data_IF_848757060951
#
_entry.id   IF_848757060951
#
_cell.length_a   1.000
_cell.length_b   1.000
_cell.length_c   1.000
_cell.angle_alpha   90.00
_cell.angle_beta   90.00
_cell.angle_gamma   90.00
#
_symmetry.space_group_name_H-M   'P 1'
#
loop_
_entity.id
_entity.type
_entity.pdbx_description
1 polymer ?
#
# COMPACT_ATOMS: atom_id res chain seq x y z
N UNK A 1 -1.43 -11.26 1.34
CA UNK A 1 -1.79 -12.07 2.46
C UNK A 1 -2.15 -11.37 3.29
N UNK A 2 -3.59 -11.47 4.21
CA UNK A 2 -4.62 -10.42 4.88
C UNK A 2 -5.25 -11.05 6.14
N UNK A 3 -5.87 -10.67 7.23
CA UNK A 3 -6.39 -11.33 8.30
C UNK A 3 -7.66 -10.35 8.07
N UNK A 4 -7.72 -8.81 7.60
CA UNK A 4 -9.12 -8.32 7.53
C UNK A 4 -10.00 -8.68 5.85
N UNK A 5 -10.47 -9.74 6.35
CA UNK A 5 -11.68 -9.93 4.92
C UNK A 5 -11.93 -9.04 4.06
N UNK A 6 -12.88 -8.10 4.48
CA UNK A 6 -13.20 -6.96 3.47
C UNK A 6 -11.92 -6.06 2.80
N UNK A 7 -10.92 -6.65 2.96
CA UNK A 7 -9.86 -6.15 2.38
C UNK A 7 -10.32 -6.90 0.73
N UNK A 8 -10.32 -8.15 0.69
CA UNK A 8 -10.63 -8.56 -0.80
C UNK A 8 -12.27 -8.37 -1.23
N UNK A 9 -13.18 -8.12 -0.26
CA UNK A 9 -14.57 -7.76 -0.67
C UNK A 9 -14.91 -6.41 -1.30
N UNK A 10 -14.16 -5.87 -1.22
CA UNK A 10 -14.45 -4.58 -0.83
C UNK A 10 -13.21 -3.37 -1.38
N UNK A 11 -11.81 -3.94 -1.59
CA UNK A 11 -10.96 -2.60 -2.00
C UNK A 11 -10.22 -3.66 -3.00
N UNK A 12 -10.09 -4.83 -3.19
CA UNK A 12 -9.22 -4.99 -4.10
C UNK A 12 -9.87 -5.90 -5.39
N UNK A 13 -10.19 -4.69 -6.59
CA UNK A 13 -10.33 -5.32 -7.50
C UNK A 13 -10.83 -6.75 -8.19
N UNK A 14 -10.75 -7.06 -9.52
CA UNK A 14 -10.84 -8.71 -9.76
C UNK A 14 -9.52 -8.26 -10.84
N UNK A 15 -8.45 -9.36 -10.56
CA UNK A 15 -7.08 -9.06 -11.45
C UNK A 15 -5.91 -8.10 -11.00
N UNK A 16 -6.73 -7.49 -9.66
CA UNK A 16 -5.65 -6.56 -9.10
C UNK A 16 -4.17 -7.18 -8.65
N UNK A 17 -4.40 -8.22 -8.27
CA UNK A 17 -3.22 -9.52 -7.56
C UNK A 17 -3.08 -10.74 -8.43
N UNK A 18 -1.94 -11.52 -7.59
CA UNK A 18 -1.79 -12.54 -8.46
C UNK A 18 -2.44 -13.74 -7.08
N UNK A 19 -2.10 -13.52 -5.92
CA UNK A 19 -2.79 -14.43 -5.09
C UNK A 19 -3.46 -13.12 -4.13
N UNK A 20 -4.52 -13.61 -3.51
CA UNK A 20 -5.13 -13.05 -2.50
C UNK A 20 -6.03 -14.26 -1.42
N UNK A 21 -4.92 -14.06 -0.29
CA UNK A 21 -4.97 -14.81 0.58
C UNK A 21 -5.81 -14.36 1.89
N UNK A 22 -6.72 -15.00 2.60
CA UNK A 22 -7.21 -14.48 4.01
C UNK A 22 -6.87 -15.05 4.64
N UNK A 23 -6.74 -14.99 6.16
CA UNK A 23 -6.67 -16.18 7.27
C UNK A 23 -7.39 -15.35 8.47
N UNK A 24 -7.88 -16.56 9.56
CA UNK A 24 -8.27 -16.07 10.44
C UNK A 24 -7.44 -15.62 11.47
N UNK A 25 -6.42 -16.26 11.34
CA UNK A 25 -5.63 -15.20 12.47
C UNK A 25 -4.08 -14.76 12.38
N UNK A 26 -3.97 -13.57 13.05
CA UNK A 26 -2.25 -13.21 12.41
C UNK A 26 -1.16 -14.18 12.46
N UNK A 27 -0.96 -14.84 12.94
CA UNK A 27 -0.23 -15.44 13.45
C UNK A 27 -0.08 -16.56 12.08
N UNK A 28 -1.48 -16.85 11.39
CA UNK A 28 -1.45 -17.59 9.52
C UNK A 28 -0.95 -17.18 8.85
N UNK A 29 -1.15 -15.61 8.92
CA UNK A 29 -0.73 -14.39 8.26
C UNK A 29 0.56 -14.28 7.65
N UNK A 30 1.46 -14.18 9.44
CA UNK A 30 2.72 -14.56 9.48
C UNK A 30 3.29 -16.21 9.14
N UNK A 31 2.77 -16.97 9.62
CA UNK A 31 3.51 -18.19 8.60
C UNK A 31 3.58 -18.17 7.30
N UNK A 32 2.16 -18.15 6.66
CA UNK A 32 1.94 -17.63 5.11
C UNK A 32 2.93 -16.95 4.16
N UNK A 33 3.46 -15.80 5.07
CA UNK A 33 4.37 -14.87 4.27
C UNK A 33 5.69 -15.05 4.95
N UNK A 34 6.20 -15.75 5.84
CA UNK A 34 7.47 -16.30 6.21
C UNK A 34 7.90 -17.63 4.82
N UNK A 35 6.38 -18.63 4.66
CA UNK A 35 6.56 -19.57 3.34
C UNK A 35 6.58 -19.00 2.66
N UNK A 36 6.21 -17.86 1.84
CA UNK A 36 6.46 -17.07 0.56
C UNK A 36 7.56 -16.66 0.43
N UNK A 37 8.14 -15.97 1.41
CA UNK A 37 9.30 -14.97 1.31
C UNK A 37 10.38 -16.99 1.42
N UNK A 38 9.97 -17.59 1.70
CA UNK A 38 11.27 -18.82 1.72
C UNK A 38 11.16 -19.65 0.42
N UNK A 39 9.85 -19.65 0.24
CA UNK A 39 9.75 -20.78 -0.96
C UNK A 39 9.50 -20.60 -2.68
N UNK A 40 8.90 -19.03 -2.44
CA UNK A 40 8.37 -18.83 -3.78
C UNK A 40 10.06 -17.60 -4.06
N UNK A 41 10.34 -18.58 -5.31
CA UNK A 41 11.95 -17.55 -5.78
C UNK A 41 11.58 -16.21 -7.05
N UNK A 42 10.11 -16.49 -7.41
CA UNK A 42 9.90 -15.55 -8.08
C UNK A 42 8.57 -14.15 -7.75
N UNK A 43 8.45 -14.37 -6.26
CA UNK A 43 7.77 -13.62 -5.75
C UNK A 43 8.14 -12.15 -5.77
N UNK A 44 7.78 -11.37 -6.53
CA UNK A 44 7.67 -9.92 -6.41
C UNK A 44 7.61 -8.54 -5.72
N UNK A 45 6.27 -8.81 -5.41
CA UNK A 45 5.63 -8.34 -4.05
C UNK A 45 4.80 -9.26 -3.52
N UNK A 46 4.87 -8.92 -1.81
CA UNK A 46 4.17 -9.33 -0.71
C UNK A 46 3.40 -8.22 0.10
N UNK A 47 2.28 -8.15 0.25
CA UNK A 47 1.52 -7.58 1.40
C UNK A 47 0.94 -8.29 2.26
N UNK A 48 0.99 -7.75 3.32
CA UNK A 48 0.63 -8.70 4.69
C UNK A 48 0.15 -7.43 5.21
N UNK A 49 -0.90 -8.07 5.92
CA UNK A 49 -1.99 -7.10 6.81
C UNK A 49 -2.46 -7.96 8.06
N UNK A 50 -2.09 -7.18 9.24
CA UNK A 50 -2.20 -8.15 10.22
C UNK A 50 -3.61 -7.04 11.33
N UNK A 51 -4.32 -8.07 11.83
CA UNK A 51 -5.71 -7.02 11.99
C UNK A 51 -5.71 -6.85 14.14
N UNK A 52 -4.95 -8.20 14.77
CA UNK A 52 -4.84 -8.06 16.17
C UNK A 52 -5.22 -7.17 16.54
N UNK A 53 -4.00 -5.62 16.74
CA UNK A 53 -3.84 -4.54 17.10
C UNK A 53 -5.20 -3.76 17.42
N UNK A 54 -5.56 -3.76 15.86
CA UNK A 54 -6.92 -2.84 16.35
C UNK A 54 -8.19 -3.52 16.40
N UNK A 55 -8.36 -5.24 16.53
CA UNK A 55 -9.27 -5.94 17.41
C UNK A 55 -8.98 -5.58 19.20
N UNK A 56 -7.95 -6.02 19.34
CA UNK A 56 -7.66 -5.46 20.40
C UNK A 56 -7.67 -4.18 21.12
N UNK A 57 -7.95 -3.02 19.71
CA UNK A 57 -7.67 -1.35 20.41
C UNK A 57 -9.14 -1.38 20.53
N UNK A 58 -9.79 -1.90 19.59
CA UNK A 58 -12.00 -1.73 19.68
C UNK A 58 -12.12 -2.55 21.12
N UNK A 59 -11.60 -3.54 21.91
CA UNK A 59 -12.13 -4.52 22.48
C UNK A 59 -11.74 -3.71 23.78
N UNK A 60 -10.58 -3.35 24.10
CA UNK A 60 -9.71 -2.85 25.22
C UNK A 60 -9.47 -1.59 25.04
N UNK A 61 -9.24 -0.94 24.19
CA UNK A 61 -9.06 0.48 23.83
C UNK A 61 -7.32 0.66 23.40
N UNK A 62 -7.03 1.46 22.66
CA UNK A 62 -6.23 2.29 21.87
C UNK A 62 -5.56 3.18 22.65
N UNK A 63 -4.67 2.34 23.91
CA UNK A 63 -3.65 3.22 24.84
C UNK A 63 -2.47 2.44 24.98
N UNK A 64 -1.42 3.33 25.59
CA UNK A 64 -0.09 2.37 26.07
C UNK A 64 -0.55 2.06 27.52
N UNK A 65 -1.72 2.83 28.30
CA UNK A 65 -2.05 2.59 29.45
C UNK A 65 -3.00 1.47 29.16
N UNK A 66 -3.20 0.43 28.31
CA UNK A 66 -3.86 -0.70 28.40
C UNK A 66 -3.33 -1.65 28.25
N UNK A 67 -3.04 -2.62 29.23
CA UNK A 67 -1.78 -3.71 28.84
C UNK A 67 -2.34 -4.88 27.80
N UNK A 68 -3.44 -4.85 27.19
CA UNK A 68 -3.63 -6.11 26.28
C UNK A 68 -3.26 -5.26 25.11
N UNK A 69 -3.97 -4.14 24.90
CA UNK A 69 -3.62 -3.50 23.67
C UNK A 69 -1.95 -3.41 23.42
N UNK A 70 -0.90 -2.77 24.48
CA UNK A 70 0.09 -3.18 24.43
C UNK A 70 0.85 -4.79 24.16
N UNK A 71 0.28 -5.45 24.83
CA UNK A 71 0.50 -6.82 24.37
C UNK A 71 0.30 -7.22 22.58
N UNK A 72 -0.45 -6.86 22.41
CA UNK A 72 -1.12 -6.90 21.02
C UNK A 72 -0.11 -6.08 20.14
N UNK A 73 0.52 -5.20 19.90
CA UNK A 73 1.69 -4.66 19.62
C UNK A 73 2.84 -5.39 19.36
N UNK A 74 2.91 -5.95 20.55
CA UNK A 74 4.41 -6.66 21.11
C UNK A 74 4.19 -7.60 20.43
N UNK A 75 3.19 -8.47 20.28
CA UNK A 75 2.97 -9.92 19.22
C UNK A 75 2.85 -9.81 18.21
N UNK A 76 2.60 -8.35 17.59
CA UNK A 76 2.66 -7.75 16.01
C UNK A 76 3.82 -7.57 15.11
N UNK A 77 4.71 -7.10 16.55
CA UNK A 77 6.06 -6.20 16.42
C UNK A 77 6.77 -8.00 16.36
N UNK A 78 6.77 -9.14 17.23
CA UNK A 78 7.19 -10.24 16.70
C UNK A 78 7.38 -11.04 15.71
N UNK A 79 5.73 -10.89 15.31
CA UNK A 79 5.52 -11.58 14.00
C UNK A 79 5.94 -10.65 12.88
N UNK A 80 6.11 -9.23 12.77
CA UNK A 80 7.30 -8.82 11.74
C UNK A 80 8.14 -9.14 12.18
N UNK A 81 9.25 -9.43 12.97
CA UNK A 81 10.33 -9.85 13.39
C UNK A 81 10.68 -10.96 12.78
N UNK A 82 9.36 -12.25 12.84
CA UNK A 82 9.68 -13.19 11.63
C UNK A 82 9.72 -13.27 10.66
N UNK A 83 8.81 -12.36 9.79
CA UNK A 83 8.57 -12.33 8.51
C UNK A 83 10.24 -11.59 8.11
N UNK A 84 10.98 -10.80 8.61
CA UNK A 84 11.63 -9.80 8.58
C UNK A 84 12.85 -10.88 8.51
N UNK A 85 13.03 -11.81 9.42
CA UNK A 85 14.35 -12.81 9.51
C UNK A 85 14.49 -13.74 8.37
N UNK A 86 12.59 -14.25 7.88
CA UNK A 86 12.73 -14.93 6.62
C UNK A 86 13.03 -13.85 5.27
N UNK A 87 12.89 -12.97 4.90
CA UNK A 87 13.58 -11.95 4.40
C UNK A 87 14.94 -11.94 3.97
N UNK A 88 15.62 -12.13 5.12
CA UNK A 88 16.91 -11.37 5.63
C UNK A 88 18.16 -13.01 5.19
N UNK A 89 17.39 -14.51 5.59
CA UNK A 89 17.96 -15.59 5.44
C UNK A 89 17.99 -16.15 3.48
N UNK A 90 17.17 -15.48 3.04
CA UNK A 90 16.69 -15.48 1.43
C UNK A 90 17.91 -15.13 1.02
N UNK A 91 18.69 -16.14 -0.12
CA UNK A 91 19.34 -15.37 -0.90
C UNK A 91 19.03 -13.93 -1.84
N UNK A 92 19.64 -13.02 -1.54
CA UNK A 92 19.22 -11.58 -2.45
C UNK A 92 20.41 -11.13 -2.88
N UNK A 93 21.01 -12.05 -3.95
CA UNK A 93 22.73 -11.71 -4.48
C UNK A 93 21.82 -10.68 -5.87
N UNK A 94 20.80 -11.32 -6.55
CA UNK A 94 19.94 -11.03 -7.66
C UNK A 94 18.84 -10.13 -7.26
N UNK A 95 18.64 -9.52 -6.08
CA UNK A 95 17.42 -9.08 -5.53
C UNK A 95 17.36 -7.80 -4.96
N UNK A 96 16.89 -6.71 -4.97
CA UNK A 96 16.60 -5.42 -4.17
C UNK A 96 15.36 -5.53 -4.05
N UNK A 97 15.33 -5.48 -2.09
CA UNK A 97 14.33 -5.49 -1.78
C UNK A 97 13.72 -3.73 -1.06
N UNK A 98 12.65 -3.52 -1.34
CA UNK A 98 12.14 -2.52 -0.34
C UNK A 98 11.54 -3.01 0.66
N UNK A 99 11.37 -2.30 1.79
CA UNK A 99 10.31 -2.59 2.98
C UNK A 99 10.13 -1.55 3.69
N UNK A 100 8.48 -1.57 3.56
CA UNK A 100 7.80 -0.87 4.17
C UNK A 100 6.63 -0.91 5.24
N UNK A 101 6.75 -0.70 6.31
CA UNK A 101 6.26 -1.13 7.38
C UNK A 101 5.24 -0.01 8.23
N UNK A 102 4.41 -0.06 8.24
CA UNK A 102 3.14 1.55 8.48
C UNK A 102 1.95 0.71 9.05
N UNK A 103 0.86 1.69 9.21
CA UNK A 103 -0.18 1.56 9.51
C UNK A 103 -1.59 2.36 8.84
N UNK A 104 -2.48 1.73 8.54
CA UNK A 104 -3.70 2.62 8.17
C UNK A 104 -4.36 3.89 8.81
N UNK A 105 -4.43 3.42 10.07
CA UNK A 105 -5.07 4.84 10.93
C UNK A 105 -4.15 4.16 12.42
N UNK A 106 -3.90 5.48 13.01
CA UNK A 106 -3.98 5.46 14.65
C UNK A 106 -5.23 5.31 15.64
N UNK A 107 -5.63 5.15 16.99
CA UNK A 107 -7.06 5.18 17.61
C UNK A 107 -6.62 5.89 19.07
N UNK A 108 -7.98 5.98 19.24
CA UNK A 108 -8.10 6.21 20.93
C UNK A 108 -8.37 7.52 21.15
N UNK A 109 -8.36 8.08 20.24
CA UNK A 109 -7.94 9.83 20.17
C UNK A 109 -10.23 10.43 21.03
N UNK A 110 -11.13 10.35 20.18
CA UNK A 110 -12.06 10.99 21.03
C UNK A 110 -12.63 10.28 21.80
N UNK A 111 -12.65 8.86 21.42
CA UNK A 111 -12.76 7.26 22.52
C UNK A 111 -12.28 6.70 22.33
N UNK A 112 -11.39 6.04 23.69
CA UNK A 112 -10.62 5.23 23.73
C UNK A 112 -10.37 3.81 22.86
N UNK A 113 -11.44 3.75 22.60
CA UNK A 113 -12.02 2.26 22.32
C UNK A 113 -12.41 2.23 20.80
N UNK A 114 -12.13 3.32 19.81
CA UNK A 114 -12.27 3.83 18.69
C UNK A 114 -11.68 4.68 18.02
N UNK A 115 -11.48 4.89 16.72
CA UNK A 115 -10.90 5.81 15.91
C UNK A 115 -11.98 6.39 15.38
N UNK A 116 -11.68 7.05 14.48
CA UNK A 116 -12.28 8.26 13.71
C UNK A 116 -11.36 8.99 12.83
N UNK A 117 -12.05 9.39 11.49
CA UNK A 117 -10.97 10.04 10.28
C UNK A 117 -11.04 11.82 10.75
N UNK A 118 -11.78 11.78 11.30
CA UNK A 118 -12.01 13.23 11.85
C UNK A 118 -10.79 13.64 13.24
N UNK A 119 -10.78 12.72 14.23
CA UNK A 119 -9.61 13.36 14.85
C UNK A 119 -8.09 13.33 14.35
N UNK A 120 -7.02 14.22 14.83
CA UNK A 120 -6.09 14.36 14.42
C UNK A 120 -4.94 13.09 15.05
N UNK A 121 -5.31 11.79 16.19
CA UNK A 121 -4.47 10.98 16.54
C UNK A 121 -4.81 10.05 15.91
N UNK A 122 -6.11 9.67 15.66
CA UNK A 122 -6.53 8.93 14.91
C UNK A 122 -6.23 8.26 13.59
N UNK A 123 -5.48 9.76 12.79
CA UNK A 123 -5.38 9.52 11.06
C UNK A 123 -3.90 9.51 11.79
N UNK A 124 -2.97 9.37 13.17
CA UNK A 124 -1.78 9.37 12.89
C UNK A 124 -1.16 8.43 12.91
N UNK A 125 -0.39 7.81 12.04
CA UNK A 125 0.78 6.49 11.33
C UNK A 125 1.51 6.49 11.75
N UNK A 126 2.88 5.56 11.74
CA UNK A 126 3.84 5.38 11.94
C UNK A 126 4.69 5.10 10.27
N UNK A 127 5.63 5.12 9.74
CA UNK A 127 5.90 4.82 8.39
C UNK A 127 7.58 4.54 8.51
N UNK A 128 8.10 3.05 8.69
CA UNK A 128 9.70 2.46 8.88
C UNK A 128 9.73 2.29 7.52
N UNK A 129 10.73 2.31 6.51
CA UNK A 129 11.46 2.35 5.18
C UNK A 129 12.28 1.73 5.20
N UNK A 130 12.99 0.78 4.28
CA UNK A 130 14.22 0.24 4.35
C UNK A 130 14.84 -0.75 3.14
N UNK A 131 15.87 -0.52 2.75
CA UNK A 131 16.04 -1.46 1.58
C UNK A 131 16.26 -0.37 -0.12
N UNK A 132 16.05 -1.20 -0.53
CA UNK A 132 16.44 0.13 -2.20
C UNK A 132 17.13 0.87 -2.09
N UNK A 133 17.21 1.93 -2.46
CA UNK A 133 17.74 2.94 -2.38
C UNK A 133 17.04 4.11 -1.14
N UNK A 134 16.14 3.52 -0.72
CA UNK A 134 15.92 4.64 0.68
C UNK A 134 17.18 5.09 1.65
N UNK A 135 16.96 6.64 1.90
CA UNK A 135 17.79 7.27 2.73
C UNK A 135 17.68 6.76 3.95
N UNK A 136 19.33 6.88 4.56
CA UNK A 136 19.03 6.34 5.83
C UNK A 136 18.97 7.56 6.76
N UNK A 137 18.13 7.16 8.07
CA UNK A 137 17.64 8.38 8.73
C UNK A 137 16.40 8.56 8.69
N UNK A 138 15.94 9.77 9.73
CA UNK A 138 14.10 9.89 9.83
C UNK A 138 13.75 11.03 8.60
N UNK A 139 12.79 10.23 8.08
CA UNK A 139 12.03 10.95 6.74
C UNK A 139 11.41 12.19 7.99
N UNK A 140 12.24 13.59 7.28
CA UNK A 140 12.03 14.77 8.24
C UNK A 140 11.04 15.47 6.81
N UNK A 141 10.48 15.02 5.94
CA UNK A 141 9.33 15.47 4.81
C UNK A 141 8.57 15.36 4.79
N UNK A 142 8.20 15.08 6.55
CA UNK A 142 6.31 14.96 6.44
C UNK A 142 5.70 13.41 5.72
N UNK A 143 6.09 12.19 6.09
CA UNK A 143 6.14 11.26 5.03
C UNK A 143 4.24 11.09 5.35
N UNK A 144 3.73 10.55 4.42
CA UNK A 144 2.17 10.46 4.47
C UNK A 144 2.05 8.95 3.78
N UNK A 145 0.59 8.28 4.64
CA UNK A 145 0.26 6.80 4.19
C UNK A 145 0.22 6.95 2.54
N UNK A 146 -0.10 7.55 1.98
CA UNK A 146 -0.04 7.41 0.32
C UNK A 146 0.93 7.65 -0.52
N UNK A 147 1.96 8.04 0.38
CA UNK A 147 3.71 7.81 -0.33
C UNK A 147 3.93 6.51 -0.82
N UNK A 148 3.03 5.73 0.00
CA UNK A 148 3.52 4.28 0.13
C UNK A 148 3.60 3.66 -1.45
N UNK A 149 2.31 3.53 -2.01
CA UNK A 149 1.72 3.35 -3.73
C UNK A 149 3.66 3.92 -4.58
N UNK A 150 3.50 4.92 -4.34
CA UNK A 150 4.69 6.20 -5.39
C UNK A 150 6.14 5.62 -4.88
N UNK A 151 6.62 5.12 -3.38
CA UNK A 151 8.13 4.74 -3.43
C UNK A 151 7.58 3.42 -3.71
N UNK A 152 6.63 2.18 -3.40
CA UNK A 152 6.20 0.99 -3.76
C UNK A 152 6.45 0.63 -5.48
N UNK A 153 5.82 1.55 -6.42
CA UNK A 153 5.93 1.35 -7.75
C UNK A 153 7.36 2.15 -8.68
N UNK A 154 7.76 3.56 -7.53
CA UNK A 154 9.11 3.72 -8.01
C UNK A 154 10.50 2.83 -7.59
N UNK A 155 10.07 1.59 -6.91
CA UNK A 155 11.28 0.70 -6.65
C UNK A 155 11.51 -0.36 -7.47
N UNK A 156 9.90 -0.51 -7.88
CA UNK A 156 9.31 -1.31 -8.81
C UNK A 156 9.99 -0.76 -10.78
N UNK A 157 10.42 0.22 -10.60
CA UNK A 157 10.67 1.22 -11.89
C UNK A 157 9.38 0.59 -12.87
N UNK A 158 7.76 0.89 -11.70
CA UNK A 158 6.52 1.30 -13.05
C UNK A 158 6.51 2.72 -13.45
N UNK A 159 6.63 2.87 -14.46
CA UNK A 159 6.24 4.59 -14.74
C UNK A 159 5.07 5.21 -14.19
N UNK A 160 5.10 5.92 -13.28
CA UNK A 160 4.03 7.01 -12.50
C UNK A 160 3.22 7.46 -13.66
N UNK A 161 1.71 7.84 -13.60
CA UNK A 161 1.17 8.44 -14.14
C UNK A 161 1.08 9.80 -13.75
N UNK A 162 1.09 10.27 -14.95
CA UNK A 162 1.10 12.11 -14.60
C UNK A 162 0.24 12.87 -15.45
N UNK A 163 -0.04 14.24 -15.14
CA UNK A 163 -1.34 15.14 -15.62
C UNK A 163 -2.51 15.09 -14.52
N UNK A 164 -3.40 14.85 -15.16
CA UNK A 164 -4.63 14.49 -14.20
C UNK A 164 -4.72 13.50 -13.79
N UNK A 165 -4.39 12.11 -13.85
CA UNK A 165 -3.98 10.94 -13.50
C UNK A 165 -2.99 11.04 -12.10
N UNK A 166 -1.81 12.06 -12.06
CA UNK A 166 -0.70 12.13 -11.24
C UNK A 166 -1.30 12.02 -9.95
N UNK A 167 -0.69 10.66 -9.07
CA UNK A 167 -1.13 9.73 -8.04
C UNK A 167 -0.46 11.14 -6.63
N UNK A 168 -1.06 11.33 -5.90
CA UNK A 168 -1.02 12.30 -4.41
C UNK A 168 0.28 12.54 -4.29
N UNK A 169 0.72 10.61 -3.75
CA UNK A 169 1.81 10.36 -3.10
C UNK A 169 3.54 11.10 -3.74
N UNK A 170 4.39 10.48 -2.58
CA UNK A 170 6.10 10.99 -3.29
C UNK A 170 6.65 9.94 -2.90
N UNK A 171 8.24 9.85 -3.14
CA UNK A 171 9.35 9.25 -3.23
C UNK A 171 9.86 9.77 -1.91
N UNK A 172 9.08 10.22 -0.51
CA UNK A 172 9.74 10.60 0.59
C UNK A 172 10.71 9.92 1.17
N UNK A 173 10.62 8.32 1.19
CA UNK A 173 12.04 7.47 1.98
C UNK A 173 13.16 7.61 0.74
N UNK A 174 13.05 8.07 -0.37
CA UNK A 174 14.16 8.51 -1.56
C UNK A 174 14.75 9.30 -2.06
N UNK A 175 14.14 10.84 -1.39
CA UNK A 175 14.22 12.32 -1.52
C UNK A 175 13.66 12.76 -0.76
N UNK A 176 14.62 13.37 0.40
CA UNK A 176 14.14 14.25 1.54
C UNK A 176 13.74 15.66 1.01
N UNK A 177 13.82 16.38 -0.31
CA UNK A 177 13.55 17.70 -0.74
C UNK A 177 12.19 17.58 -1.52
N UNK A 178 11.84 16.41 -1.64
CA UNK A 178 10.06 16.41 -2.54
C UNK A 178 9.49 17.05 -1.36
N UNK A 179 8.77 18.30 -2.27
CA UNK A 179 7.70 19.10 -1.39
C UNK A 179 6.69 18.19 -1.05
N UNK A 180 5.75 19.01 0.42
CA UNK A 180 4.91 18.49 0.77
C UNK A 180 3.91 17.54 0.38
N UNK A 181 2.96 16.45 1.03
CA UNK A 181 2.04 15.89 -0.42
C UNK A 181 0.78 16.84 -0.36
N UNK A 182 0.31 16.37 -1.55
CA UNK A 182 -1.26 17.24 -1.55
C UNK A 182 -2.07 17.70 -0.68
N UNK A 183 -2.53 18.36 -0.23
CA UNK A 183 -3.76 18.01 0.65
C UNK A 183 -4.92 17.94 0.00
N UNK A 184 -5.83 17.34 0.35
CA UNK A 184 -7.02 16.77 -0.80
C UNK A 184 -8.12 18.30 -0.53
N UNK A 185 -7.94 18.90 -1.51
CA UNK A 185 -9.06 20.07 -1.75
C UNK A 185 -10.53 19.55 -1.78
N UNK A 186 -10.52 18.76 -0.93
CA UNK A 186 -12.08 18.51 -1.04
C UNK A 186 -13.23 20.12 -0.97
N UNK A 187 -13.49 20.49 -1.53
CA UNK A 187 -14.20 21.67 -1.61
C UNK A 187 -15.90 21.36 -1.53
N UNK A 188 -16.10 20.21 -1.63
CA UNK A 188 -17.39 19.75 -1.46
C UNK A 188 -17.10 18.72 0.05
N UNK A 189 -18.16 19.04 0.65
CA UNK A 189 -18.32 18.21 2.13
C UNK A 189 -18.74 16.70 1.78
N UNK A 190 -17.84 15.95 2.28
CA UNK A 190 -18.33 14.46 2.25
C UNK A 190 -19.75 14.56 2.96
N UNK A 191 -20.42 13.88 2.41
CA UNK A 191 -22.18 14.38 3.20
C UNK A 191 -21.89 14.07 4.51
N UNK A 192 -22.04 14.93 5.53
CA UNK A 192 -22.99 14.68 6.68
C UNK A 192 -24.19 14.56 6.86
N UNK A 193 -24.72 13.32 7.13
CA UNK A 193 -25.71 12.56 7.58
C UNK A 193 -26.14 12.92 8.77
N UNK A 194 -26.85 14.03 9.34
CA UNK A 194 -27.53 15.03 10.10
C UNK A 194 -29.05 13.78 10.71
N UNK A 195 -28.33 12.63 11.17
CA UNK A 195 -29.30 12.25 11.82
C UNK A 195 -30.38 13.12 13.14
N UNK A 196 -30.88 13.50 12.57
CA UNK A 196 -32.38 14.04 13.63
C UNK A 196 -33.51 13.54 13.59
N UNK A 197 -33.35 11.94 14.25
CA UNK A 197 -34.03 11.65 15.00
C UNK A 197 -33.86 10.01 16.12
N UNK A 198 -33.74 10.38 17.64
CA UNK A 198 -33.82 9.12 18.45
C UNK A 198 -34.98 8.61 18.40
N UNK A 199 -34.71 6.96 17.63
CA UNK A 199 -35.66 5.89 17.91
C UNK A 199 -34.32 4.60 17.42
N UNK A 200 -34.05 3.90 18.31
CA UNK A 200 -34.02 2.26 18.47
C UNK A 200 -33.32 1.82 16.94
N UNK A 201 -32.11 1.59 16.68
CA UNK A 201 -31.90 0.18 15.58
C UNK A 201 -30.23 -0.16 16.51
N UNK A 202 -30.03 -0.72 17.56
CA UNK A 202 -29.24 -1.37 17.88
C UNK A 202 -29.21 -2.29 16.88
N UNK A 203 -28.55 -2.27 16.61
CA UNK A 203 -28.12 -3.67 15.07
C UNK A 203 -27.01 -3.36 14.33
N UNK A 204 -25.93 -3.34 14.42
CA UNK A 204 -24.99 -4.17 13.15
C UNK A 204 -24.76 -2.61 12.65
N UNK A 205 -23.54 -1.91 12.46
CA UNK A 205 -23.16 -1.24 11.44
C UNK A 205 -22.16 -1.46 11.69
N UNK A 206 -20.68 -2.17 11.48
CA UNK A 206 -19.56 -1.77 11.29
C UNK A 206 -18.95 -1.03 10.61
N UNK A 207 -18.58 0.07 11.84
CA UNK A 207 -17.32 0.98 11.56
C UNK A 207 -16.27 0.85 12.59
N UNK A 208 -15.94 -0.15 12.20
CA UNK A 208 -14.25 -0.83 12.16
C UNK A 208 -13.87 -0.23 11.11
N UNK A 209 -12.34 -0.19 10.98
CA UNK A 209 -11.34 -0.45 10.11
C UNK A 209 -10.13 0.23 10.49
N UNK A 210 -9.51 0.37 11.77
CA UNK A 210 -7.96 -0.39 11.13
C UNK A 210 -6.53 0.46 12.23
N UNK A 211 -6.25 0.15 12.86
CA UNK A 211 -4.86 0.37 13.40
C UNK A 211 -4.34 -1.03 13.06
N UNK A 212 -3.92 -1.51 11.46
CA UNK A 212 -3.59 -2.54 10.95
C UNK A 212 -1.66 -2.40 11.08
N UNK A 213 -1.34 -3.49 11.57
CA UNK A 213 0.02 -3.46 10.93
C UNK A 213 0.27 -3.85 9.68
N UNK A 214 0.61 -2.75 8.47
CA UNK A 214 0.34 -3.24 6.99
C UNK A 214 2.28 -3.36 6.82
N UNK A 215 2.69 -4.34 6.17
CA UNK A 215 3.75 -4.76 5.83
C UNK A 215 4.38 -5.33 4.43
N UNK A 216 4.72 -4.27 3.90
CA UNK A 216 4.64 -4.25 2.43
C UNK A 216 6.28 -4.13 1.70
N UNK A 217 6.67 -5.59 0.88
CA UNK A 217 8.17 -6.12 0.35
C UNK A 217 7.53 -5.76 -0.57
N UNK A 218 8.38 -5.29 -1.69
CA UNK A 218 8.95 -4.79 -2.77
C UNK A 218 10.39 -5.55 -3.51
N UNK A 219 10.07 -6.38 -4.71
CA UNK A 219 11.34 -6.44 -5.39
C UNK A 219 11.89 -6.22 -6.01
N UNK A 220 12.74 -5.66 -6.35
CA UNK A 220 13.23 -5.20 -7.55
C UNK A 220 14.49 -6.48 -8.56
N UNK A 221 14.22 -7.20 -9.12
CA UNK A 221 15.17 -8.17 -9.80
C UNK A 221 16.40 -7.29 -10.67
N UNK A 222 17.35 -7.25 -10.26
CA UNK A 222 18.73 -6.71 -10.88
C UNK A 222 18.16 -7.00 -12.28
N UNK A 223 18.21 -6.34 -13.30
CA UNK A 223 18.15 -6.52 -14.60
C UNK A 223 19.47 -7.25 -15.53
N UNK A 224 19.59 -8.19 -15.71
CA UNK A 224 20.81 -9.13 -16.51
C UNK A 224 21.14 -8.35 -17.56
N UNK A 225 22.38 -7.54 -17.32
CA UNK A 225 23.04 -6.82 -17.87
C UNK A 225 23.25 -7.63 -19.19
N UNK A 226 22.53 -7.15 -20.09
CA UNK A 226 22.29 -8.26 -21.43
C UNK A 226 21.11 -8.25 -22.09
N UNK A 227 19.96 -7.18 -22.74
CA UNK A 227 19.61 -7.37 -23.68
C UNK A 227 20.20 -5.90 -24.30
N UNK A 228 19.98 -6.28 -25.22
CA UNK A 228 20.60 -4.49 -26.41
C UNK A 228 19.25 -4.00 -26.69
N UNK A 229 19.97 -2.27 -26.26
CA UNK A 229 19.17 -1.49 -26.99
C UNK A 229 18.35 -1.89 -28.14
N UNK A 230 16.95 -1.91 -28.20
CA UNK A 230 15.58 -1.55 -29.08
C UNK A 230 15.72 -0.32 -29.33
N UNK A 231 16.02 -0.10 -30.83
CA UNK A 231 16.69 0.78 -31.33
C UNK A 231 15.07 1.40 -31.42
N UNK A 232 15.29 2.95 -31.44
CA UNK A 232 13.87 3.43 -31.39
C UNK A 232 13.02 3.52 -33.37
N UNK A 233 11.72 3.03 -32.81
CA UNK A 233 11.13 3.28 -34.51
C UNK A 233 10.47 4.54 -34.55
N UNK A 234 11.14 5.58 -35.13
CA UNK A 234 10.46 6.40 -36.03
C UNK A 234 9.63 6.49 -36.85
N UNK A 235 8.56 6.89 -36.11
CA UNK A 235 7.31 7.43 -36.56
C UNK A 235 8.08 7.50 -38.13
N UNK A 236 7.60 7.38 -39.68
CA UNK A 236 7.41 8.07 -40.63
C UNK A 236 6.33 8.76 -41.08
N UNK A 237 6.25 10.24 -41.44
CA UNK A 237 5.34 11.04 -41.97
C UNK A 237 4.50 10.84 -43.00
N UNK A 238 3.50 11.10 -42.36
CA UNK A 238 2.32 10.95 -43.99
C UNK A 238 2.86 12.11 -45.43
N UNK A 239 2.07 11.35 -46.31
CA UNK A 239 1.95 12.01 -47.47
C UNK A 239 3.10 11.18 -48.76
N UNK A 240 2.38 10.12 -49.57
CA UNK A 240 2.56 10.41 -51.04
C UNK A 240 1.46 8.97 -51.73
N UNK A 241 0.60 10.07 -51.65
CA UNK A 241 -0.66 9.18 -52.83
C UNK A 241 -0.28 9.73 -54.42
N UNK A 242 0.20 8.63 -55.28
CA UNK A 242 0.41 8.67 -56.92
C UNK A 242 -1.12 9.17 -57.50
N UNK A 243 -1.29 10.34 -58.04
CA UNK A 243 -2.22 10.50 -59.39
C UNK A 243 -1.49 9.58 -60.60
N UNK A 244 -2.70 8.96 -61.21
CA UNK A 244 -3.06 8.11 -62.33
C UNK A 244 -4.02 8.08 -63.09
N UNK A 245 -4.04 8.62 -64.16
CA UNK A 245 -5.60 9.14 -65.01
C UNK A 245 -5.70 8.25 -65.53
N UNK A 246 -6.55 7.96 -66.31
CA UNK A 246 -7.00 6.87 -67.25
C UNK A 246 -8.36 6.07 -67.75
N UNK A 247 -9.47 7.51 -67.51
CA UNK A 247 -10.11 7.04 -68.57
C UNK A 247 -10.99 6.07 -69.33
N UNK A 248 -12.22 5.13 -69.11
CA UNK A 248 -13.16 5.21 -70.29
C UNK A 248 -14.36 3.96 -69.89
N UNK A 249 -15.46 4.54 -70.30
CA UNK A 249 -17.02 4.37 -71.08
C UNK A 249 -17.68 2.92 -70.41
N UNK A 250 -19.14 3.26 -70.21
CA UNK A 250 -20.24 2.27 -70.36
C UNK A 250 -20.43 0.80 -69.65
N UNK A 251 -21.29 0.31 -69.09
CA UNK A 251 -23.07 0.82 -69.24
C UNK A 251 -23.45 0.62 -68.17
#
# INVERSE_FOLDING_TARGET
VYRWEPIDEHILGEGSADRREGYDTDEKVRDRAVELLTDEPDLDVLFVSMDDVDATGHDEGFSPDVPEYVAAVERAENMTADILDALGARDQSQETWLVIITSDHGGGGRFLKMHHPSTLIDRNTFMLVTGGSAIQGEMTNDPVIIDVAVMALNHLEVPLPEGEEALDGRNSAFDSTVPPAREPTCEKPIFYYRVNLMAALVGTCCLSICASVIFITVRLRKQRQGRGKLGGMSHPNEDVIPADVGNSHSE
#
